data_IF_682025609681
#
_entry.id   IF_682025609681
#
_cell.length_a   1.000
_cell.length_b   1.000
_cell.length_c   1.000
_cell.angle_alpha   90.00
_cell.angle_beta   90.00
_cell.angle_gamma   90.00
#
_symmetry.space_group_name_H-M   'P 1'
#
loop_
_entity.id
_entity.type
_entity.pdbx_description
1 polymer ?
#
# COMPACT_ATOMS: atom_id res chain seq x y z
N UNK A 1 14.31 -8.79 -20.70
CA UNK A 1 14.99 -9.44 -20.01
C UNK A 1 13.91 -11.25 -19.66
N UNK A 2 14.88 -11.79 -19.13
CA UNK A 2 14.64 -13.48 -19.46
C UNK A 2 13.91 -14.72 -18.85
N UNK A 3 13.06 -15.07 -19.43
CA UNK A 3 11.82 -15.53 -19.19
C UNK A 3 12.21 -16.43 -17.53
N UNK A 4 13.14 -16.53 -17.68
CA UNK A 4 14.13 -17.32 -16.23
C UNK A 4 13.87 -16.78 -14.60
N UNK A 5 14.50 -15.32 -15.17
CA UNK A 5 14.67 -14.78 -13.58
C UNK A 5 12.91 -14.52 -13.21
N UNK A 6 11.96 -14.37 -13.99
CA UNK A 6 10.82 -14.32 -13.61
C UNK A 6 10.09 -15.81 -12.59
N UNK A 7 10.39 -16.81 -13.38
CA UNK A 7 10.31 -17.63 -12.59
C UNK A 7 11.03 -18.29 -11.39
N UNK A 8 12.07 -17.71 -11.25
CA UNK A 8 13.26 -18.21 -10.09
C UNK A 8 12.50 -17.12 -9.17
N UNK A 9 12.18 -15.96 -9.10
CA UNK A 9 11.36 -14.97 -8.25
C UNK A 9 9.90 -15.16 -7.85
N UNK A 10 9.31 -16.14 -9.06
CA UNK A 10 8.06 -17.13 -8.74
C UNK A 10 7.87 -17.88 -7.72
N UNK A 11 9.00 -18.87 -7.81
CA UNK A 11 9.55 -19.95 -6.83
C UNK A 11 9.74 -19.53 -5.56
N UNK A 12 10.61 -18.51 -5.93
CA UNK A 12 11.10 -17.94 -3.76
C UNK A 12 9.80 -17.24 -3.33
N UNK A 13 8.85 -16.42 -4.29
CA UNK A 13 7.70 -16.11 -3.39
C UNK A 13 6.66 -16.92 -2.78
N UNK A 14 6.82 -18.31 -4.00
CA UNK A 14 6.30 -19.22 -2.74
C UNK A 14 6.42 -20.15 -2.00
N UNK A 15 8.03 -20.18 -1.54
CA UNK A 15 8.68 -20.62 -0.84
C UNK A 15 8.10 -19.85 0.40
N UNK A 16 8.34 -17.93 0.07
CA UNK A 16 8.08 -17.25 1.17
C UNK A 16 6.78 -17.30 2.10
N UNK A 17 5.46 -17.74 0.77
CA UNK A 17 4.21 -18.03 1.17
C UNK A 17 4.41 -19.11 2.27
N UNK A 18 4.88 -20.84 2.06
CA UNK A 18 4.65 -21.27 2.90
C UNK A 18 5.47 -21.11 4.34
N UNK A 19 5.83 -20.00 4.61
CA UNK A 19 6.69 -20.08 5.64
C UNK A 19 5.89 -19.07 6.33
N UNK A 20 5.06 -18.04 6.31
CA UNK A 20 4.51 -16.72 6.53
C UNK A 20 2.78 -17.31 6.90
N UNK A 21 2.43 -18.39 6.62
CA UNK A 21 1.09 -19.20 6.70
C UNK A 21 1.13 -19.92 8.49
N UNK A 22 2.41 -20.13 9.21
CA UNK A 22 2.60 -20.58 10.51
C UNK A 22 2.86 -19.91 11.61
N UNK A 23 3.09 -18.36 11.03
CA UNK A 23 3.34 -17.52 11.80
C UNK A 23 2.21 -16.28 12.10
N UNK A 24 1.19 -16.28 11.97
CA UNK A 24 -0.27 -14.75 11.59
C UNK A 24 0.78 -14.20 11.07
N UNK A 25 1.30 -13.78 9.88
CA UNK A 25 1.81 -13.47 8.61
C UNK A 25 0.74 -13.52 8.37
N UNK A 26 0.49 -11.98 7.36
CA UNK A 26 -0.10 -11.52 5.79
C UNK A 26 -0.43 -12.80 4.99
N UNK A 27 -1.46 -12.84 5.13
CA UNK A 27 -1.59 -14.06 4.05
C UNK A 27 -1.61 -13.45 2.55
N UNK A 28 -0.45 -13.79 1.69
CA UNK A 28 -0.17 -13.38 0.70
C UNK A 28 -1.37 -13.82 -0.20
N UNK A 29 -1.78 -12.70 -0.92
CA UNK A 29 -2.24 -12.52 -1.92
C UNK A 29 -1.84 -13.16 -3.01
N UNK A 30 -1.22 -13.93 -3.49
CA UNK A 30 -0.78 -14.42 -4.58
C UNK A 30 -0.89 -13.93 -6.41
N UNK A 31 -2.47 -13.28 -6.30
CA UNK A 31 -3.03 -12.91 -7.68
C UNK A 31 -3.02 -11.36 -7.55
N UNK A 32 -2.45 -10.60 -6.66
CA UNK A 32 -1.81 -9.44 -6.17
C UNK A 32 -0.48 -9.30 -6.49
N UNK A 33 0.05 -10.16 -6.07
CA UNK A 33 1.83 -10.15 -5.97
C UNK A 33 2.32 -10.89 -7.52
N UNK A 34 0.88 -11.60 -8.24
CA UNK A 34 1.48 -11.65 -9.92
C UNK A 34 1.15 -10.71 -10.90
N UNK A 35 -0.19 -9.58 -9.93
CA UNK A 35 -0.90 -8.58 -11.44
C UNK A 35 0.76 -7.71 -11.63
N UNK A 36 0.80 -7.96 -13.20
CA UNK A 36 1.01 -6.67 -14.07
C UNK A 36 0.33 -5.33 -13.64
N UNK A 37 0.96 -4.30 -13.99
CA UNK A 37 0.31 -2.93 -13.76
C UNK A 37 -0.42 -2.54 -15.06
N UNK A 38 -1.82 -2.94 -14.79
CA UNK A 38 -2.61 -3.02 -15.60
C UNK A 38 -3.06 -1.38 -15.92
N UNK A 39 -3.01 -1.20 -17.22
CA UNK A 39 -3.40 0.27 -17.37
C UNK A 39 -4.54 0.98 -16.86
N UNK A 40 -5.58 -0.15 -16.48
CA UNK A 40 -6.39 0.19 -15.97
C UNK A 40 -7.33 0.88 -14.57
N UNK A 41 -5.49 0.94 -13.97
CA UNK A 41 -5.48 2.13 -12.69
C UNK A 41 -6.30 3.59 -13.18
N UNK A 42 -6.59 3.85 -14.48
CA UNK A 42 -6.86 5.75 -14.78
C UNK A 42 -8.33 4.93 -14.89
N UNK A 43 -9.39 3.85 -14.90
CA UNK A 43 -11.03 3.51 -14.89
C UNK A 43 -11.24 3.50 -13.89
N UNK A 44 -10.98 3.11 -12.77
CA UNK A 44 -11.63 2.98 -11.25
C UNK A 44 -12.28 4.06 -10.88
N UNK A 45 -13.57 4.16 -11.50
CA UNK A 45 -14.69 5.23 -10.62
C UNK A 45 -15.00 4.79 -9.38
N UNK A 46 -14.14 5.76 -8.45
CA UNK A 46 -14.06 6.06 -7.09
C UNK A 46 -15.20 6.70 -6.70
N UNK A 47 -16.06 5.85 -6.09
CA UNK A 47 -17.46 6.63 -5.36
C UNK A 47 -17.12 7.39 -4.49
N UNK A 48 -18.09 8.62 -3.64
CA UNK A 48 -17.93 9.21 -2.63
C UNK A 48 -17.41 8.75 -1.36
N UNK A 49 -18.33 7.45 -1.03
CA UNK A 49 -18.16 6.97 -0.12
C UNK A 49 -17.01 5.99 0.25
N UNK A 50 -16.52 5.47 -1.09
CA UNK A 50 -15.31 4.59 -0.79
C UNK A 50 -13.94 5.17 -0.71
N UNK A 51 -14.14 6.74 -1.60
CA UNK A 51 -12.97 7.41 -0.91
C UNK A 51 -12.57 7.86 0.44
N UNK A 52 -13.91 8.42 1.21
CA UNK A 52 -13.99 9.01 2.69
C UNK A 52 -13.79 7.84 3.45
N UNK A 53 -14.16 6.38 3.18
CA UNK A 53 -13.47 4.86 4.11
C UNK A 53 -12.25 4.66 3.83
N UNK A 54 -11.60 5.01 2.81
CA UNK A 54 -10.23 5.30 2.91
C UNK A 54 -9.64 6.16 3.36
N UNK A 55 -9.71 7.51 2.94
CA UNK A 55 -9.27 8.17 3.91
C UNK A 55 -9.83 8.48 5.22
N UNK A 56 -10.98 8.08 5.71
CA UNK A 56 -10.99 7.70 7.19
C UNK A 56 -9.42 7.04 8.12
N UNK A 57 -9.65 6.16 7.30
CA UNK A 57 -8.89 4.91 8.13
C UNK A 57 -7.31 5.59 7.64
N UNK A 58 -7.13 6.51 6.78
CA UNK A 58 -5.77 6.46 6.73
C UNK A 58 -5.81 7.43 7.46
N UNK A 59 -6.12 8.57 7.72
CA UNK A 59 -6.18 9.96 8.42
C UNK A 59 -6.25 9.25 10.00
N UNK A 60 -6.68 8.42 10.47
CA UNK A 60 -7.34 7.44 12.26
C UNK A 60 -5.60 6.85 11.80
N UNK A 61 -5.36 5.85 11.05
CA UNK A 61 -4.19 5.64 11.12
C UNK A 61 -2.51 6.14 11.73
N UNK A 62 -2.60 7.22 10.80
CA UNK A 62 -1.69 8.58 11.18
C UNK A 62 -1.54 9.14 12.35
N UNK A 63 -3.12 9.34 12.92
CA UNK A 63 -3.58 10.23 14.04
C UNK A 63 -3.22 9.04 15.51
N UNK A 64 -4.13 8.12 15.11
CA UNK A 64 -4.23 7.38 16.66
C UNK A 64 -3.87 6.09 16.41
N UNK A 65 -3.84 5.36 15.01
CA UNK A 65 -3.30 4.05 14.64
C UNK A 65 -2.29 3.42 14.84
N UNK A 66 -1.79 2.27 13.62
CA UNK A 66 -0.35 1.62 13.40
C UNK A 66 0.60 2.62 12.88
N UNK A 67 0.38 3.62 12.40
CA UNK A 67 1.41 4.12 11.59
C UNK A 67 1.61 5.28 12.85
N UNK A 68 1.10 6.17 13.62
CA UNK A 68 1.87 7.06 14.84
C UNK A 68 2.96 6.59 15.21
N UNK A 69 3.40 5.46 15.75
CA UNK A 69 4.17 5.26 16.12
C UNK A 69 5.48 5.30 15.40
N UNK A 70 4.88 4.60 14.32
CA UNK A 70 6.22 4.27 13.19
C UNK A 70 6.74 5.83 12.59
N UNK A 71 5.92 6.80 12.93
CA UNK A 71 6.93 7.93 11.89
C UNK A 71 6.83 9.13 13.43
N UNK A 72 8.42 8.85 13.02
CA UNK A 72 9.63 9.50 14.05
C UNK A 72 10.56 9.98 13.35
N UNK A 73 10.90 11.72 13.48
CA UNK A 73 11.57 12.14 13.04
C UNK A 73 13.27 11.51 12.25
N UNK A 74 13.44 10.77 13.01
CA UNK A 74 14.34 9.57 12.49
C UNK A 74 14.25 8.42 12.38
N UNK A 75 12.99 8.12 11.88
CA UNK A 75 12.56 6.47 12.03
C UNK A 75 12.16 6.18 10.34
N UNK A 76 12.39 4.82 10.27
CA UNK A 76 12.30 3.89 9.05
C UNK A 76 11.67 4.55 8.12
N UNK A 77 11.32 5.06 6.73
CA UNK A 77 10.30 5.09 5.96
C UNK A 77 9.69 3.58 5.82
N UNK A 78 8.20 4.12 6.45
CA UNK A 78 7.41 3.01 6.54
C UNK A 78 6.83 2.56 4.86
N UNK A 79 7.07 1.36 4.33
CA UNK A 79 6.70 1.10 2.90
C UNK A 79 5.57 -0.14 3.05
N UNK A 80 4.41 0.24 2.14
CA UNK A 80 3.02 -0.33 2.35
C UNK A 80 2.31 -0.53 1.34
N UNK A 81 1.47 -1.95 0.93
CA UNK A 81 0.77 -1.93 -0.40
C UNK A 81 -0.34 -1.84 -0.34
N UNK A 82 -1.61 -1.84 -0.91
CA UNK A 82 -2.84 -1.34 -0.56
C UNK A 82 -3.80 -2.89 -0.14
N UNK A 83 -3.09 -4.04 -0.77
CA UNK A 83 -3.68 -5.10 -0.08
C UNK A 83 -3.09 -5.18 1.47
N UNK A 84 -2.02 -5.10 2.36
CA UNK A 84 -1.43 -4.24 3.52
C UNK A 84 -2.41 -3.35 4.22
N UNK A 85 -2.51 -2.74 3.77
CA UNK A 85 -3.62 -1.29 4.06
C UNK A 85 -4.62 -1.77 4.54
N UNK A 86 -5.08 -2.58 3.28
CA UNK A 86 -6.52 -3.47 3.66
C UNK A 86 -6.72 -4.28 5.15
N UNK A 87 -5.84 -5.22 4.93
CA UNK A 87 -5.65 -6.20 5.86
C UNK A 87 -5.41 -5.49 7.67
N UNK A 88 -4.80 -4.34 7.37
CA UNK A 88 -4.35 -2.92 8.62
C UNK A 88 -5.04 -2.49 8.99
N UNK A 89 -5.31 -1.80 8.38
CA UNK A 89 -6.63 -0.59 8.99
C UNK A 89 -8.09 -0.76 8.07
N UNK A 90 -8.41 -1.75 7.13
CA UNK A 90 -9.72 -1.92 6.81
C UNK A 90 -10.40 -3.11 6.81
N UNK A 91 -10.33 -4.01 7.59
CA UNK A 91 -10.06 -5.48 7.49
C UNK A 91 -11.67 -5.58 7.30
N UNK A 92 -12.43 -4.76 7.39
CA UNK A 92 -13.61 -5.58 7.94
C UNK A 92 -14.48 -5.09 6.62
N UNK A 93 -13.64 -3.82 5.95
CA UNK A 93 -14.09 -3.28 4.44
C UNK A 93 -14.12 -4.23 2.99
N UNK A 94 -15.58 -3.78 2.48
CA UNK A 94 -15.63 -4.38 1.18
C UNK A 94 -14.66 -4.00 0.20
N UNK A 95 -14.30 -2.68 0.33
CA UNK A 95 -13.17 -2.35 -0.99
C UNK A 95 -12.00 -3.34 -1.29
N UNK A 96 -11.97 -3.21 -2.26
CA UNK A 96 -11.10 -4.61 -3.52
C UNK A 96 -9.40 -3.74 -2.69
N UNK A 97 -8.55 -4.70 -3.22
CA UNK A 97 -6.87 -3.83 -2.81
C UNK A 97 -7.02 -2.42 -4.06
N UNK A 98 -7.06 -3.10 -5.34
CA UNK A 98 -7.55 -1.99 -6.49
C UNK A 98 -8.08 -0.64 -6.45
N UNK A 99 -9.34 -0.78 -5.37
CA UNK A 99 -9.93 0.47 -5.46
C UNK A 99 -9.27 1.44 -4.41
N UNK A 100 -8.50 0.81 -3.22
CA UNK A 100 -7.37 0.97 -1.99
C UNK A 100 -6.68 1.93 -2.61
N UNK A 101 -5.91 1.17 -3.89
CA UNK A 101 -5.07 1.80 -4.17
C UNK A 101 -5.23 3.41 -5.11
N UNK A 102 -6.30 2.77 -5.79
CA UNK A 102 -6.58 4.28 -6.51
C UNK A 102 -6.63 5.21 -5.71
N UNK A 103 -7.53 5.09 -4.59
CA UNK A 103 -7.50 6.09 -3.67
C UNK A 103 -6.72 6.68 -3.25
N UNK A 104 -5.81 5.81 -2.17
CA UNK A 104 -4.49 6.22 -1.92
C UNK A 104 -3.66 7.37 -2.79
N UNK A 105 -3.67 6.89 -4.03
CA UNK A 105 -2.91 7.51 -5.24
C UNK A 105 -3.59 8.74 -5.30
N UNK A 106 -4.78 8.95 -5.75
CA UNK A 106 -5.89 10.39 -5.92
C UNK A 106 -5.56 11.21 -4.15
N UNK A 107 -5.90 10.68 -3.06
CA UNK A 107 -5.20 11.11 -2.13
C UNK A 107 -4.29 11.93 -2.14
N UNK A 108 -3.32 11.14 -1.92
CA UNK A 108 -1.60 11.60 -2.06
C UNK A 108 -1.60 12.48 -3.77
N UNK A 109 -1.80 12.47 -4.21
CA UNK A 109 -1.47 13.56 -5.78
C UNK A 109 -2.22 14.78 -5.07
N UNK A 110 -2.87 14.88 -4.34
CA UNK A 110 -3.93 15.96 -4.17
C UNK A 110 -4.17 16.53 -2.47
N UNK A 111 -2.66 15.81 -1.63
CA UNK A 111 -2.35 15.91 -0.57
C UNK A 111 -2.59 17.65 0.02
N UNK A 112 -2.32 18.60 -0.71
CA UNK A 112 -2.49 19.76 -0.73
C UNK A 112 -3.88 20.29 -0.38
N UNK A 113 -4.82 19.50 -0.98
CA UNK A 113 -6.16 20.13 -0.92
C UNK A 113 -6.60 19.19 0.34
N UNK A 114 -5.94 18.56 1.12
CA UNK A 114 -6.76 18.06 2.78
C UNK A 114 -5.83 18.43 3.60
N UNK A 115 -5.95 19.75 4.00
CA UNK A 115 -5.09 20.27 5.42
C UNK A 115 -4.91 19.63 6.11
N UNK A 116 -5.77 18.53 6.97
CA UNK A 116 -5.38 17.77 7.75
C UNK A 116 -4.05 16.39 7.64
N UNK A 117 -4.30 16.43 6.40
CA UNK A 117 -3.15 15.65 6.33
C UNK A 117 -1.62 16.28 5.78
N UNK A 118 -1.89 17.46 4.78
CA UNK A 118 -0.70 18.53 4.56
C UNK A 118 -0.20 18.52 5.85
N UNK A 119 -0.73 19.37 7.21
CA UNK A 119 0.11 20.02 8.54
C UNK A 119 0.26 18.51 9.34
N UNK A 120 0.35 17.27 8.89
CA UNK A 120 0.72 16.09 9.69
C UNK A 120 2.63 16.32 9.57
N UNK A 121 2.78 15.84 10.41
CA UNK A 121 4.50 15.05 10.69
C UNK A 121 4.95 14.03 9.89
N UNK A 122 4.31 14.00 8.98
CA UNK A 122 4.92 12.91 7.93
C UNK A 122 4.58 13.38 6.19
N UNK A 123 4.95 13.48 5.12
CA UNK A 123 5.04 13.05 4.25
C UNK A 123 4.24 11.64 3.33
N UNK A 124 3.70 11.89 2.64
CA UNK A 124 3.20 10.65 2.10
C UNK A 124 3.67 10.95 0.39
N UNK A 125 3.79 9.46 0.24
CA UNK A 125 4.45 9.18 -1.49
C UNK A 125 3.87 8.13 -1.84
N UNK A 126 4.09 8.14 -2.73
CA UNK A 126 4.45 6.53 -3.43
C UNK A 126 5.44 5.98 -4.85
N UNK A 127 5.77 5.31 -5.07
CA UNK A 127 6.33 4.75 -6.38
C UNK A 127 5.69 3.33 -7.27
N UNK A 128 5.68 3.31 -8.45
CA UNK A 128 5.53 2.62 -9.08
C UNK A 128 6.59 1.56 -9.54
N UNK A 129 8.17 1.58 -9.41
CA UNK A 129 8.58 1.34 -9.34
C UNK A 129 9.35 0.80 -7.77
N UNK A 130 8.79 -0.27 -7.94
CA UNK A 130 9.21 -1.53 -6.83
C UNK A 130 10.80 -1.62 -6.88
N UNK A 131 11.47 -0.92 -6.63
CA UNK A 131 13.09 -0.88 -6.53
C UNK A 131 13.62 -1.88 -5.09
N UNK A 132 12.52 -1.82 -4.54
CA UNK A 132 12.95 -3.09 -3.20
C UNK A 132 12.43 -4.92 -3.76
N UNK A 133 13.18 -5.70 -3.31
CA UNK A 133 12.54 -7.08 -3.01
C UNK A 133 11.29 -7.30 -2.60
N UNK A 134 10.76 -6.45 -2.05
CA UNK A 134 9.77 -6.52 -1.42
C UNK A 134 8.63 -6.37 -2.09
N UNK A 135 8.18 -5.56 -2.89
CA UNK A 135 7.49 -4.96 -3.73
C UNK A 135 7.62 -5.79 -5.31
N UNK A 136 6.58 -6.21 -5.79
CA UNK A 136 6.42 -6.87 -7.34
C UNK A 136 5.95 -5.83 -8.18
N UNK A 137 6.85 -6.07 -9.33
CA UNK A 137 6.55 -5.14 -10.60
C UNK A 137 5.59 -4.95 -10.98
N UNK A 138 4.93 -4.01 -11.13
CA UNK A 138 3.02 -3.46 -10.81
C UNK A 138 2.12 -3.16 -9.79
N UNK A 139 2.74 -3.31 -8.57
CA UNK A 139 2.58 -2.91 -7.29
C UNK A 139 3.08 -1.83 -7.01
N UNK A 140 2.14 -0.41 -6.77
CA UNK A 140 2.22 0.89 -5.78
C UNK A 140 2.38 0.81 -4.40
N UNK A 141 4.09 1.12 -4.27
CA UNK A 141 4.22 1.21 -2.80
C UNK A 141 4.09 2.25 -2.98
N UNK A 142 3.45 2.54 -1.66
CA UNK A 142 3.08 3.82 -0.04
C UNK A 142 3.93 4.04 0.51
N UNK A 143 5.11 5.03 0.76
CA UNK A 143 5.55 5.84 1.54
C UNK A 143 5.18 6.43 2.83
N UNK A 144 5.32 6.46 3.91
CA UNK A 144 5.04 7.40 4.96
C UNK A 144 6.70 7.95 5.97
N UNK A 145 7.05 8.92 5.49
CA UNK A 145 8.41 9.32 5.83
C UNK A 145 7.89 10.42 6.94
N UNK A 146 8.29 10.32 8.45
CA UNK A 146 8.84 12.02 9.09
C UNK A 146 9.27 12.92 8.24
N UNK A 147 8.57 14.28 8.98
CA UNK A 147 8.95 15.52 8.30
C UNK A 147 9.89 15.74 9.40
N UNK A 148 10.97 16.55 8.81
CA UNK A 148 12.61 16.88 9.17
C UNK A 148 11.72 18.18 10.69
#
# INVERSE_FOLDING_TARGET
>A
MSNKDDEIMRRMCQMLVGINAASGSLQFDRNEFSRLPDDTQTTIEIKEDDFQQVYDALYHSLTNGFYKFAVRKNGPTIQFIAAQFKNSNMKQSQLEPRVIEAVLTKIIDNVDQYPQLKEMKCNLSYSDDGSSCMTPKGVRCFCIKAKE
#
